data_IF_443903569016
#
_entry.id   IF_443903569016
#
_cell.length_a   1.000
_cell.length_b   1.000
_cell.length_c   1.000
_cell.angle_alpha   90.00
_cell.angle_beta   90.00
_cell.angle_gamma   90.00
#
_symmetry.space_group_name_H-M   'P 1'
#
loop_
_entity.id
_entity.type
_entity.pdbx_description
1 polymer ?
#
# COMPACT_ATOMS: atom_id res chain seq x y z
N UNK A 1 -39.28 8.43 22.32
CA UNK A 1 -39.32 9.03 21.02
C UNK A 1 -38.33 9.59 20.16
N UNK A 2 -37.55 10.64 21.40
CA UNK A 2 -36.07 10.97 20.90
C UNK A 2 -34.98 10.32 20.30
N UNK A 3 -34.90 9.02 21.01
CA UNK A 3 -33.85 7.33 20.51
C UNK A 3 -33.78 7.15 19.58
N UNK A 4 -35.21 6.82 19.10
CA UNK A 4 -35.89 6.17 17.98
C UNK A 4 -35.17 6.61 16.85
N UNK A 5 -35.53 8.52 16.83
CA UNK A 5 -34.98 9.22 16.31
C UNK A 5 -33.69 9.11 15.72
N UNK A 6 -32.97 9.27 16.64
CA UNK A 6 -31.40 9.11 16.47
C UNK A 6 -31.18 8.10 15.77
N UNK A 7 -31.46 7.07 16.29
CA UNK A 7 -31.34 5.89 15.51
C UNK A 7 -31.49 5.65 14.00
N UNK A 8 -33.01 6.39 13.85
CA UNK A 8 -32.85 5.86 12.21
C UNK A 8 -32.23 7.16 11.59
N UNK A 9 -31.66 8.38 11.93
CA UNK A 9 -30.72 9.13 11.67
C UNK A 9 -29.42 8.49 11.63
N UNK A 10 -29.02 8.12 12.45
CA UNK A 10 -27.59 7.42 11.95
C UNK A 10 -27.38 6.26 11.20
N UNK A 11 -28.71 5.60 11.11
CA UNK A 11 -28.45 4.36 10.20
C UNK A 11 -28.63 4.79 8.65
N UNK A 12 -29.64 6.17 8.42
CA UNK A 12 -29.48 6.78 7.03
C UNK A 12 -28.09 7.41 7.11
N UNK A 13 -27.44 7.65 7.98
CA UNK A 13 -26.48 8.67 7.47
C UNK A 13 -25.32 7.80 7.23
N UNK A 14 -25.39 6.70 8.05
CA UNK A 14 -24.38 5.08 7.79
C UNK A 14 -24.66 4.70 6.30
N UNK A 15 -25.57 4.74 5.87
CA UNK A 15 -26.00 3.50 4.53
C UNK A 15 -25.35 4.81 3.63
N UNK A 16 -25.74 6.32 3.85
CA UNK A 16 -25.60 7.00 2.60
C UNK A 16 -24.21 7.34 2.80
N UNK A 17 -23.59 7.36 3.86
CA UNK A 17 -22.68 6.94 3.60
C UNK A 17 -21.06 5.72 3.08
N UNK A 18 -22.12 4.62 3.03
CA UNK A 18 -21.59 3.42 2.74
C UNK A 18 -21.52 3.17 1.30
N UNK A 19 -23.16 4.19 0.31
CA UNK A 19 -22.70 3.81 -0.62
C UNK A 19 -22.43 5.51 -1.31
N UNK A 20 -21.60 6.56 -0.62
CA UNK A 20 -21.01 7.56 -1.29
C UNK A 20 -19.57 7.11 -1.00
N UNK A 21 -19.29 6.15 -0.22
CA UNK A 21 -17.34 5.91 0.09
C UNK A 21 -17.60 5.20 -0.85
N UNK A 22 -16.59 5.75 -2.02
CA UNK A 22 -16.01 5.05 -2.72
C UNK A 22 -15.01 3.70 -2.48
N UNK A 23 -15.37 2.41 -3.19
CA UNK A 23 -14.76 1.49 -2.81
C UNK A 23 -13.02 1.82 -3.58
N UNK A 24 -12.01 1.88 -2.46
CA UNK A 24 -10.61 1.96 -3.12
C UNK A 24 -10.27 0.83 -4.16
N UNK A 25 -10.45 1.43 -5.46
CA UNK A 25 -9.84 0.79 -6.51
C UNK A 25 -7.88 0.58 -6.21
N UNK A 26 -7.55 -0.24 -6.91
CA UNK A 26 -6.31 -1.01 -7.46
C UNK A 26 -5.66 0.06 -7.89
N UNK A 27 -5.00 0.88 -8.09
CA UNK A 27 -4.29 1.82 -8.78
C UNK A 27 -3.34 0.79 -9.59
N UNK A 28 -3.48 1.20 -11.16
CA UNK A 28 -2.36 0.60 -11.55
C UNK A 28 -1.54 1.32 -11.84
N UNK A 29 0.28 0.74 -12.17
CA UNK A 29 1.01 1.75 -12.48
C UNK A 29 1.97 0.70 -13.59
N UNK A 30 2.33 1.53 -14.29
CA UNK A 30 3.57 0.91 -15.29
C UNK A 30 5.41 0.45 -14.68
N UNK A 31 5.52 -0.81 -15.00
CA UNK A 31 7.10 -0.27 -14.27
C UNK A 31 7.75 0.29 -15.23
N UNK A 32 8.41 1.07 -14.31
CA UNK A 32 9.50 2.53 -15.53
C UNK A 32 10.90 2.20 -15.43
N UNK A 33 11.32 2.59 -16.35
CA UNK A 33 13.14 2.91 -16.97
C UNK A 33 13.11 3.50 -15.67
N UNK A 34 14.60 3.72 -16.18
CA UNK A 34 15.08 5.07 -14.97
C UNK A 34 15.22 6.67 -15.04
N UNK A 35 15.22 6.77 -16.38
CA UNK A 35 15.43 7.60 -17.22
C UNK A 35 13.68 7.90 -17.13
N UNK A 36 12.19 7.15 -17.29
CA UNK A 36 10.86 7.71 -17.26
C UNK A 36 10.60 8.08 -15.60
N UNK A 37 11.14 7.36 -14.85
CA UNK A 37 11.41 7.27 -13.14
C UNK A 37 11.73 8.64 -12.75
N UNK A 38 13.02 9.17 -13.21
CA UNK A 38 13.64 10.24 -13.01
C UNK A 38 12.48 11.29 -13.49
N UNK A 39 12.38 11.60 -14.54
CA UNK A 39 11.40 12.26 -15.14
C UNK A 39 10.18 12.44 -14.22
N UNK A 40 9.44 11.33 -14.00
CA UNK A 40 8.41 11.46 -13.34
C UNK A 40 8.22 11.78 -12.27
N UNK A 41 9.26 11.77 -11.56
CA UNK A 41 9.68 11.84 -10.15
C UNK A 41 9.48 13.30 -9.64
N UNK A 42 10.16 14.43 -10.93
CA UNK A 42 10.43 15.50 -10.99
C UNK A 42 8.52 16.09 -10.88
N UNK A 43 7.89 15.92 -11.82
CA UNK A 43 6.82 16.13 -11.88
C UNK A 43 5.60 15.94 -10.99
N UNK A 44 5.96 14.54 -10.57
CA UNK A 44 4.81 14.39 -8.63
C UNK A 44 5.43 15.36 -7.14
N UNK A 45 7.14 15.44 -7.78
CA UNK A 45 7.61 16.06 -6.87
C UNK A 45 7.40 17.42 -6.49
N UNK A 46 7.13 17.77 -7.98
CA UNK A 46 6.70 19.31 -7.73
C UNK A 46 5.39 19.43 -7.54
N UNK A 47 3.95 18.51 -7.80
CA UNK A 47 2.54 18.91 -7.70
C UNK A 47 2.93 18.60 -6.16
N UNK A 48 3.85 17.89 -5.17
CA UNK A 48 3.39 17.49 -3.96
C UNK A 48 4.42 18.93 -3.13
N UNK A 49 4.56 19.94 -3.29
CA UNK A 49 5.69 20.86 -2.79
C UNK A 49 4.71 21.43 -1.81
N UNK A 50 3.07 21.86 -2.26
CA UNK A 50 2.63 22.58 -0.90
C UNK A 50 1.41 21.36 -0.48
N UNK A 51 1.45 21.13 1.08
CA UNK A 51 1.64 20.05 1.88
C UNK A 51 -0.22 21.18 2.03
N UNK A 52 -1.53 20.27 2.31
CA UNK A 52 -2.22 20.71 3.24
C UNK A 52 -2.70 19.76 4.48
N UNK A 53 -3.17 20.17 5.14
CA UNK A 53 -3.43 19.59 7.03
C UNK A 53 -4.49 18.56 7.24
N UNK A 54 -4.18 17.55 7.87
CA UNK A 54 -5.06 16.32 7.81
C UNK A 54 -5.02 15.50 7.04
N UNK A 55 -4.77 14.41 7.36
CA UNK A 55 -4.89 12.62 6.48
C UNK A 55 -5.10 12.02 6.92
N UNK A 56 -5.73 10.95 5.80
CA UNK A 56 -6.53 9.68 6.15
C UNK A 56 -6.01 8.42 5.56
N UNK A 57 -5.76 7.59 6.42
CA UNK A 57 -5.37 6.28 5.85
C UNK A 57 -6.65 5.24 6.61
N UNK A 58 -6.51 3.85 5.78
CA UNK A 58 -7.37 3.01 6.14
C UNK A 58 -6.86 2.07 6.47
N UNK A 59 -5.86 1.72 7.10
CA UNK A 59 -5.44 0.53 7.66
C UNK A 59 -6.12 -0.24 8.54
N UNK A 60 -6.62 0.26 9.33
CA UNK A 60 -7.40 -0.63 10.36
C UNK A 60 -8.42 -1.90 8.86
N UNK A 61 -9.32 -1.23 7.86
CA UNK A 61 -9.87 -2.08 7.10
C UNK A 61 -9.20 -3.06 6.42
N UNK A 62 -8.02 -2.42 6.12
CA UNK A 62 -7.17 -3.77 5.40
C UNK A 62 -6.38 -4.81 6.24
N UNK A 63 -5.98 -4.11 6.93
CA UNK A 63 -5.71 -5.65 8.43
C UNK A 63 -6.92 -6.68 8.56
N UNK A 64 -7.86 -5.93 8.68
CA UNK A 64 -8.85 -6.86 8.69
C UNK A 64 -9.34 -7.73 7.65
N UNK A 65 -9.41 -7.03 6.80
CA UNK A 65 -9.74 -7.70 5.52
C UNK A 65 -8.53 -8.95 4.91
N UNK A 66 -7.24 -8.49 5.11
CA UNK A 66 -6.20 -9.37 5.21
C UNK A 66 -6.39 -10.64 5.93
N UNK A 67 -7.01 -10.51 7.13
CA UNK A 67 -7.00 -11.75 8.08
C UNK A 67 -8.22 -12.59 7.44
N UNK A 68 -9.12 -12.04 7.48
CA UNK A 68 -10.58 -13.02 6.88
C UNK A 68 -10.16 -13.53 5.36
N UNK A 69 -9.50 -12.74 4.40
CA UNK A 69 -9.19 -13.41 3.51
C UNK A 69 -8.10 -14.47 3.49
N UNK A 70 -7.24 -14.54 4.57
CA UNK A 70 -6.21 -15.15 4.65
C UNK A 70 -6.82 -16.60 5.29
N UNK A 71 -7.92 -16.88 5.91
CA UNK A 71 -8.77 -17.75 6.82
C UNK A 71 -9.74 -17.97 5.58
N UNK A 72 -10.40 -17.59 4.90
CA UNK A 72 -10.86 -17.39 4.06
C UNK A 72 -10.07 -18.48 2.83
N UNK A 73 -9.27 -18.55 2.18
CA UNK A 73 -8.51 -19.04 1.13
C UNK A 73 -7.66 -20.31 2.19
N UNK A 74 -7.42 -20.42 3.24
CA UNK A 74 -7.10 -21.50 4.40
C UNK A 74 -8.42 -22.43 4.11
N UNK A 75 -9.65 -22.52 3.50
CA UNK A 75 -10.78 -23.34 3.39
C UNK A 75 -9.94 -24.73 3.02
N UNK A 76 -10.68 -26.29 3.69
CA UNK A 76 -10.22 -27.10 2.90
C UNK A 76 -10.70 -27.31 1.75
N UNK A 77 -11.62 -26.15 0.95
CA UNK A 77 -11.81 -26.56 -0.39
C UNK A 77 -10.82 -25.98 -1.04
N UNK A 78 -10.43 -25.24 -0.60
CA UNK A 78 -9.15 -24.98 -1.86
C UNK A 78 -7.54 -25.47 -1.34
N UNK A 79 -7.49 -26.39 -0.56
CA UNK A 79 -6.26 -26.89 -0.32
C UNK A 79 -5.41 -27.27 -1.12
N UNK A 80 -3.96 -27.00 -1.29
CA UNK A 80 -3.42 -26.83 -2.36
C UNK A 80 -3.12 -26.31 -3.38
N UNK A 81 -4.03 -25.28 -3.44
CA UNK A 81 -4.03 -24.37 -4.76
C UNK A 81 -3.28 -23.24 -3.74
N UNK A 82 -4.13 -22.60 -2.94
CA UNK A 82 -3.63 -21.38 -2.78
C UNK A 82 -2.46 -21.62 -1.14
N UNK A 83 -2.09 -22.36 -0.53
CA UNK A 83 -1.44 -23.04 0.10
C UNK A 83 0.50 -22.13 0.46
N UNK A 84 0.76 -22.23 -0.90
CA UNK A 84 1.91 -21.13 -0.80
C UNK A 84 1.70 -19.83 -0.20
N UNK A 85 0.39 -18.83 -0.44
CA UNK A 85 0.56 -17.58 -0.03
C UNK A 85 0.11 -17.80 1.72
N UNK A 86 -0.28 -18.81 1.86
CA UNK A 86 -0.31 -19.33 3.40
C UNK A 86 0.96 -19.65 4.13
N UNK A 87 1.85 -19.58 3.70
CA UNK A 87 3.10 -20.29 4.11
C UNK A 87 3.92 -18.78 4.49
N UNK A 88 4.24 -17.64 3.51
CA UNK A 88 5.15 -16.50 4.00
C UNK A 88 3.82 -15.79 5.55
N UNK A 89 3.15 -16.41 6.15
CA UNK A 89 2.73 -15.29 6.90
C UNK A 89 3.06 -14.51 7.96
N UNK A 90 4.59 -15.25 8.36
CA UNK A 90 4.98 -14.43 9.18
C UNK A 90 5.24 -12.56 9.17
N UNK A 91 5.65 -12.15 7.86
CA UNK A 91 5.54 -10.92 7.34
C UNK A 91 4.14 -10.19 7.36
N UNK A 92 3.44 -10.51 6.68
CA UNK A 92 2.58 -10.09 6.86
C UNK A 92 1.80 -10.01 7.89
N UNK A 93 1.72 -10.90 8.77
CA UNK A 93 1.33 -10.93 10.54
C UNK A 93 2.41 -9.55 11.31
N UNK A 94 3.76 -9.72 10.78
CA UNK A 94 4.24 -8.55 11.35
C UNK A 94 4.00 -6.94 10.78
N UNK A 95 3.31 -6.66 9.45
CA UNK A 95 2.81 -5.49 9.17
C UNK A 95 1.86 -5.35 9.56
N UNK A 96 0.77 -6.17 9.63
CA UNK A 96 -0.44 -6.30 10.58
C UNK A 96 -0.36 -6.02 11.82
N UNK A 97 0.67 -5.63 12.60
CA UNK A 97 0.94 -5.38 14.08
C UNK A 97 1.15 -3.90 13.80
N UNK A 98 1.89 -3.74 13.33
CA UNK A 98 2.62 -2.34 12.86
C UNK A 98 1.35 -1.27 13.80
N UNK A 99 1.45 -0.49 14.37
CA UNK A 99 0.91 1.06 14.29
C UNK A 99 1.23 2.07 13.23
N UNK A 100 0.10 2.59 12.13
CA UNK A 100 0.17 3.01 11.45
C UNK A 100 -0.33 4.82 11.68
N UNK A 101 -0.63 5.12 12.87
CA UNK A 101 -1.30 6.10 13.44
C UNK A 101 -0.42 7.16 13.34
N UNK A 102 0.78 7.82 13.72
CA UNK A 102 1.71 8.39 13.25
C UNK A 102 1.57 9.09 11.40
N UNK A 103 0.98 8.59 10.63
CA UNK A 103 0.74 8.62 9.32
C UNK A 103 -0.11 9.93 9.03
N UNK A 104 -1.20 10.30 9.92
CA UNK A 104 -1.83 10.60 9.87
C UNK A 104 -1.97 11.98 10.00
N UNK A 105 -0.60 12.32 11.18
CA UNK A 105 0.01 13.62 11.46
C UNK A 105 1.09 14.50 10.50
N UNK A 106 1.17 13.39 9.41
CA UNK A 106 2.47 13.89 8.19
C UNK A 106 1.66 14.78 7.36
N UNK A 107 2.12 15.84 6.86
CA UNK A 107 1.94 16.45 5.87
C UNK A 107 1.14 15.65 4.93
N UNK A 108 0.14 16.16 4.37
CA UNK A 108 -0.47 15.72 3.46
C UNK A 108 -0.66 15.84 2.02
N UNK A 109 -0.89 15.26 0.40
CA UNK A 109 -1.42 15.75 -0.89
C UNK A 109 -2.48 15.09 -0.53
N UNK A 110 -3.41 15.93 -1.41
CA UNK A 110 -5.05 15.07 -1.48
C UNK A 110 -5.69 14.33 -0.37
N UNK A 111 -5.68 14.86 0.82
CA UNK A 111 -6.01 13.98 1.79
C UNK A 111 -5.55 13.05 2.27
N UNK A 112 -4.60 12.42 1.28
CA UNK A 112 -3.86 11.71 1.91
C UNK A 112 -2.10 11.96 2.53
N UNK A 113 -1.18 11.01 3.53
CA UNK A 113 -0.01 11.44 3.83
C UNK A 113 0.78 11.20 2.95
N UNK A 114 1.76 12.48 2.42
CA UNK A 114 2.75 12.69 1.24
C UNK A 114 4.10 11.76 1.15
N UNK A 115 4.31 10.94 2.20
CA UNK A 115 5.21 9.93 2.43
C UNK A 115 4.34 8.98 2.21
N UNK A 116 3.15 8.53 2.03
CA UNK A 116 2.65 7.58 1.67
C UNK A 116 2.37 7.38 0.05
N UNK A 117 2.52 8.42 -0.38
CA UNK A 117 2.26 8.75 -1.95
C UNK A 117 3.52 8.53 -2.60
N UNK A 118 4.59 8.97 -1.94
CA UNK A 118 6.05 9.11 -2.30
C UNK A 118 6.15 7.22 -2.22
N UNK A 119 5.62 6.58 -1.29
CA UNK A 119 6.24 5.41 -1.32
C UNK A 119 5.45 4.38 -1.89
N UNK A 120 3.81 4.82 -2.65
CA UNK A 120 2.90 4.48 -3.59
C UNK A 120 3.79 4.34 -4.94
N UNK A 121 4.34 5.29 -4.91
CA UNK A 121 4.46 5.88 -6.33
C UNK A 121 6.53 4.86 -6.60
N UNK A 122 6.95 5.14 -5.74
CA UNK A 122 8.20 4.19 -5.61
C UNK A 122 7.99 2.61 -5.64
N UNK A 123 7.03 2.26 -4.81
CA UNK A 123 7.07 0.81 -5.28
C UNK A 123 6.31 0.48 -6.43
N UNK A 124 5.56 1.08 -6.93
CA UNK A 124 4.47 0.94 -8.11
C UNK A 124 5.42 0.70 -9.66
N UNK A 125 6.24 1.81 -9.56
CA UNK A 125 6.79 2.04 -10.72
C UNK A 125 8.45 0.86 -10.75
N UNK A 126 8.40 0.07 -9.84
CA UNK A 126 9.25 -0.95 -9.85
C UNK A 126 8.61 -2.75 -9.89
N UNK A 127 7.38 -2.84 -9.89
CA UNK A 127 6.34 -3.79 -9.90
C UNK A 127 6.46 -4.07 -8.44
N UNK A 128 6.71 -3.29 -7.74
CA UNK A 128 6.16 -3.68 -6.33
C UNK A 128 7.56 -4.31 -5.36
N UNK A 129 8.73 -4.33 -6.03
CA UNK A 129 10.25 -4.43 -5.44
C UNK A 129 10.51 -3.30 -4.91
N UNK A 130 11.23 -3.33 -3.71
CA UNK A 130 11.83 -2.15 -3.14
C UNK A 130 13.60 -1.88 -3.61
N UNK A 131 13.17 -0.48 -3.62
CA UNK A 131 15.11 -0.66 -4.55
C UNK A 131 15.20 0.92 -4.06
N UNK A 132 16.45 0.60 -3.25
CA UNK A 132 17.39 2.10 -2.30
C UNK A 132 17.29 2.81 -3.13
N UNK A 133 17.87 2.70 -4.57
CA UNK A 133 18.37 4.03 -5.83
C UNK A 133 16.85 4.26 -5.81
N UNK A 134 15.91 4.39 -6.15
CA UNK A 134 14.66 4.54 -6.57
C UNK A 134 14.29 5.80 -5.53
N UNK A 135 13.82 5.35 -4.07
CA UNK A 135 13.72 5.99 -2.86
C UNK A 135 14.55 7.02 -3.36
N UNK A 136 15.94 6.98 -2.82
CA UNK A 136 17.19 7.76 -3.48
C UNK A 136 17.02 9.33 -4.03
N UNK A 137 16.40 9.10 -5.69
CA UNK A 137 16.37 9.45 -6.63
C UNK A 137 15.10 10.52 -6.04
N UNK A 138 14.34 9.79 -5.69
CA UNK A 138 12.92 10.36 -5.03
C UNK A 138 12.83 11.12 -4.06
N UNK A 139 13.86 10.94 -2.97
CA UNK A 139 14.07 12.03 -1.91
C UNK A 139 14.82 13.36 -2.61
N UNK A 140 15.94 13.32 -2.89
CA UNK A 140 16.44 13.59 -3.50
C UNK A 140 15.75 14.83 -4.47
N UNK A 141 14.93 14.48 -5.61
CA UNK A 141 14.30 15.56 -5.98
C UNK A 141 13.38 16.22 -4.92
N UNK A 142 13.07 15.91 -3.73
CA UNK A 142 12.12 16.27 -2.76
C UNK A 142 12.71 17.30 -2.35
N UNK A 143 14.34 16.61 -1.57
CA UNK A 143 14.89 17.71 -1.05
C UNK A 143 15.75 19.16 -1.55
N UNK A 144 15.25 18.83 -3.15
CA UNK A 144 15.79 19.91 -4.48
C UNK A 144 14.89 20.94 -3.90
N UNK A 145 13.54 20.79 -4.24
CA UNK A 145 12.17 21.91 -3.81
C UNK A 145 11.77 22.00 -2.69
N UNK A 146 11.59 20.87 -1.77
CA UNK A 146 11.19 21.51 -0.44
C UNK A 146 11.98 20.30 0.40
N UNK A 147 12.18 20.26 1.75
CA UNK A 147 13.46 19.38 2.24
C UNK A 147 11.81 18.42 2.97
N UNK A 148 12.14 16.72 2.95
CA UNK A 148 11.20 16.15 3.17
C UNK A 148 11.33 16.32 5.45
N UNK A 149 10.07 16.58 5.85
CA UNK A 149 10.19 16.87 7.07
C UNK A 149 10.80 15.53 8.05
N UNK A 150 11.17 15.91 9.35
CA UNK A 150 11.53 14.89 10.37
C UNK A 150 10.19 14.22 10.63
N UNK A 151 9.15 14.68 10.67
CA UNK A 151 8.27 13.86 11.08
C UNK A 151 8.10 12.44 9.31
N UNK A 152 7.62 13.23 8.66
CA UNK A 152 7.80 12.23 7.06
C UNK A 152 9.07 11.10 7.04
N UNK A 153 10.12 11.74 7.45
CA UNK A 153 11.33 11.03 7.44
C UNK A 153 11.26 9.46 8.26
N UNK A 154 10.75 9.86 9.69
CA UNK A 154 10.63 9.22 11.19
C UNK A 154 9.95 8.32 10.58
N UNK A 155 8.73 8.33 10.15
CA UNK A 155 7.21 7.79 9.14
C UNK A 155 7.58 6.90 8.28
N UNK A 156 8.52 7.29 7.32
CA UNK A 156 9.04 6.68 6.12
C UNK A 156 8.56 5.50 6.27
N UNK A 157 9.49 4.80 6.84
CA UNK A 157 9.11 3.13 7.23
C UNK A 157 7.97 2.84 7.27
N UNK A 158 7.17 3.14 7.88
CA UNK A 158 5.49 3.08 7.84
C UNK A 158 4.85 3.25 6.88
N UNK A 159 5.54 4.06 6.19
CA UNK A 159 4.59 4.54 4.76
C UNK A 159 4.60 3.62 3.37
N UNK A 160 5.96 3.04 3.54
CA UNK A 160 6.03 1.78 2.73
C UNK A 160 5.47 0.62 2.85
N UNK A 161 5.83 0.43 4.33
CA UNK A 161 4.62 -0.79 4.90
C UNK A 161 3.36 -0.59 4.90
N UNK A 162 2.80 0.49 4.96
CA UNK A 162 1.47 0.65 4.85
C UNK A 162 1.10 0.48 3.24
N UNK A 163 1.81 0.53 2.54
CA UNK A 163 1.35 0.85 0.74
C UNK A 163 1.57 -0.77 0.87
N UNK A 164 2.44 -1.49 1.09
CA UNK A 164 2.54 -3.31 1.05
C UNK A 164 1.59 -3.68 1.74
N UNK A 165 1.38 -3.09 2.60
CA UNK A 165 -0.29 -3.81 3.38
C UNK A 165 -1.26 -3.55 2.49
N UNK A 166 -1.76 -2.43 1.97
CA UNK A 166 -2.84 -1.68 1.18
C UNK A 166 -2.67 -3.14 -0.07
N UNK A 167 -1.41 -3.15 -0.86
CA UNK A 167 -1.56 -4.09 -1.90
C UNK A 167 -1.33 -5.16 -1.75
N UNK A 168 -0.93 -5.88 -0.57
CA UNK A 168 -1.29 -7.52 -0.78
C UNK A 168 -2.94 -7.62 0.04
N UNK A 169 -3.48 -6.45 0.55
CA UNK A 169 -5.35 -6.42 0.35
C UNK A 169 -5.93 -6.71 -0.95
N UNK A 170 -5.29 -5.74 -1.75
CA UNK A 170 -5.52 -6.65 -3.04
C UNK A 170 -5.23 -7.70 -3.88
N UNK A 171 -4.01 -8.13 -3.82
CA UNK A 171 -3.72 -9.40 -4.30
C UNK A 171 -4.57 -10.72 -3.83
N UNK A 172 -4.89 -10.50 -2.00
CA UNK A 172 -5.52 -11.58 -1.62
C UNK A 172 -7.04 -11.36 -1.87
N UNK A 173 -7.62 -9.94 -2.48
CA UNK A 173 -8.82 -9.79 -2.46
C UNK A 173 -9.30 -10.63 -4.50
N UNK A 174 -8.36 -10.40 -5.24
CA UNK A 174 -8.14 -11.55 -6.39
C UNK A 174 -7.85 -12.34 -6.53
N UNK A 175 -7.07 -13.05 -5.47
CA UNK A 175 -6.96 -14.53 -5.38
C UNK A 175 -8.22 -14.84 -4.75
N UNK A 176 -9.22 -14.21 -3.66
CA UNK A 176 -10.58 -14.57 -3.41
C UNK A 176 -11.78 -14.42 -4.61
N UNK A 177 -11.65 -13.75 -5.60
CA UNK A 177 -12.31 -12.89 -6.82
C UNK A 177 -12.21 -14.51 -7.88
N UNK A 178 -10.79 -15.29 -7.81
CA UNK A 178 -10.00 -15.96 -8.74
C UNK A 178 -10.69 -17.32 -8.19
N UNK A 179 -10.91 -17.95 -6.43
CA UNK A 179 -11.49 -18.47 -6.00
C UNK A 179 -13.40 -18.90 -5.82
N UNK A 180 -13.81 -18.06 -5.74
CA UNK A 180 -15.39 -17.60 -6.33
C UNK A 180 -15.22 -17.97 -8.06
N UNK A 181 -14.95 -17.11 -8.62
CA UNK A 181 -14.96 -18.27 -10.15
C UNK A 181 -14.33 -19.39 -10.45
N UNK A 182 -13.61 -20.13 -9.99
CA UNK A 182 -13.60 -21.51 -9.71
C UNK A 182 -14.85 -22.04 -9.38
N UNK A 183 -16.00 -21.68 -7.89
CA UNK A 183 -16.33 -22.31 -7.36
C UNK A 183 -17.57 -22.26 -8.05
N UNK A 184 -17.72 -21.34 -9.02
CA UNK A 184 -19.18 -21.24 -9.89
C UNK A 184 -18.81 -21.87 -11.32
N UNK A 185 -17.32 -22.18 -11.38
CA UNK A 185 -17.87 -22.67 -12.75
C UNK A 185 -17.49 -24.69 -12.34
N UNK A 186 -17.49 -24.99 -11.87
CA UNK A 186 -17.94 -25.52 -10.89
C UNK A 186 -19.18 -26.69 -10.67
N UNK A 187 -19.51 -25.35 -10.25
CA UNK A 187 -21.14 -25.61 -10.14
C UNK A 187 -21.49 -25.48 -11.86
N UNK A 188 -21.32 -24.82 -12.61
CA UNK A 188 -21.97 -24.10 -14.00
C UNK A 188 -22.10 -26.20 -14.55
N UNK A 189 -20.51 -26.10 -14.81
CA UNK A 189 -20.55 -27.80 -15.25
C UNK A 189 -21.04 -28.81 -14.87
N UNK A 190 -21.67 -29.12 -13.62
CA UNK A 190 -21.89 -30.23 -12.97
C UNK A 190 -23.61 -29.85 -12.87
N UNK A 191 -24.27 -28.86 -13.38
CA UNK A 191 -25.71 -28.13 -13.64
C UNK A 191 -26.32 -28.91 -14.88
N UNK A 192 -27.45 -29.48 -14.57
CA UNK A 192 -28.26 -29.94 -15.56
C UNK A 192 -29.03 -29.10 -16.28
N UNK A 193 -28.26 -27.94 -17.02
CA UNK A 193 -28.75 -27.04 -17.98
C UNK A 193 -29.68 -25.98 -17.39
N UNK A 194 -29.82 -26.15 -15.65
CA UNK A 194 -30.94 -25.13 -14.79
C UNK A 194 -30.04 -23.69 -14.79
N UNK A 195 -29.09 -23.62 -14.83
CA UNK A 195 -28.28 -22.52 -14.78
C UNK A 195 -27.73 -21.48 -15.55
N UNK A 196 -28.59 -21.95 -16.92
CA UNK A 196 -28.20 -21.00 -18.30
C UNK A 196 -28.93 -19.69 -17.71
N UNK A 197 -30.06 -19.32 -16.96
CA UNK A 197 -30.86 -18.21 -17.16
C UNK A 197 -30.59 -17.33 -15.51
N UNK A 198 -29.41 -18.00 -14.82
CA UNK A 198 -29.17 -16.86 -13.85
C UNK A 198 -28.29 -15.74 -13.91
N UNK A 199 -28.62 -14.16 -13.56
CA UNK A 199 -28.17 -13.41 -13.98
C UNK A 199 -26.60 -13.42 -13.65
N UNK A 200 -26.26 -14.09 -12.38
CA UNK A 200 -24.95 -14.39 -12.36
C UNK A 200 -24.21 -14.88 -13.52
N UNK A 201 -24.85 -15.67 -14.08
CA UNK A 201 -23.30 -16.74 -14.98
C UNK A 201 -23.70 -16.03 -16.30
N UNK A 202 -24.74 -15.22 -16.66
CA UNK A 202 -24.68 -14.04 -17.67
C UNK A 202 -23.84 -13.22 -17.82
N UNK A 203 -23.18 -12.66 -16.42
CA UNK A 203 -22.36 -11.66 -16.32
C UNK A 203 -21.03 -12.20 -16.09
N UNK A 204 -21.25 -13.55 -16.10
CA UNK A 204 -19.26 -14.49 -16.65
C UNK A 204 -19.16 -15.31 -17.45
N UNK A 205 -20.28 -14.90 -18.54
CA UNK A 205 -20.11 -15.93 -19.50
C UNK A 205 -19.06 -15.24 -20.76
N UNK A 206 -18.90 -13.87 -20.26
CA UNK A 206 -17.98 -12.71 -21.48
C UNK A 206 -16.84 -12.56 -20.72
N UNK A 207 -16.12 -13.75 -19.41
CA UNK A 207 -15.03 -13.47 -18.68
C UNK A 207 -14.27 -14.84 -19.61
N UNK A 208 -12.98 -14.59 -19.91
CA UNK A 208 -12.07 -15.46 -20.65
C UNK A 208 -11.85 -16.67 -19.60
N UNK A 209 -11.26 -15.85 -18.57
CA UNK A 209 -10.93 -16.53 -17.22
C UNK A 209 -11.96 -17.90 -16.38
N UNK A 210 -13.33 -17.33 -16.55
CA UNK A 210 -14.53 -18.18 -16.37
C UNK A 210 -14.87 -19.05 -17.35
N UNK A 211 -14.66 -18.67 -18.65
CA UNK A 211 -15.01 -19.74 -19.53
C UNK A 211 -14.04 -20.73 -19.72
N UNK A 212 -12.99 -20.72 -19.29
CA UNK A 212 -11.45 -21.64 -19.20
C UNK A 212 -11.45 -22.36 -17.65
N UNK A 213 -11.85 -21.93 -16.79
CA UNK A 213 -12.21 -22.48 -15.57
C UNK A 213 -13.30 -23.15 -16.03
N UNK A 214 -14.46 -23.03 -16.64
CA UNK A 214 -15.15 -24.07 -16.71
C UNK A 214 -14.97 -25.24 -17.78
N UNK A 215 -14.03 -25.31 -18.93
CA UNK A 215 -13.31 -26.05 -19.50
C UNK A 215 -12.52 -26.70 -18.89
N UNK A 216 -11.34 -26.47 -18.29
CA UNK A 216 -10.89 -27.38 -16.80
C UNK A 216 -11.63 -28.40 -16.34
N UNK A 217 -12.82 -27.55 -15.48
CA UNK A 217 -14.01 -27.92 -14.49
C UNK A 217 -14.59 -29.46 -15.59
N UNK A 218 -14.86 -29.45 -16.91
CA UNK A 218 -15.35 -29.90 -17.36
C UNK A 218 -14.36 -31.62 -18.38
N UNK A 219 -12.95 -31.28 -17.51
CA UNK A 219 -12.00 -32.23 -18.32
C UNK A 219 -11.80 -32.08 -20.30
N UNK A 220 -12.05 -30.78 -20.09
CA UNK A 220 -11.12 -30.43 -21.69
C UNK A 220 -10.07 -30.23 -21.52
N UNK A 221 -9.31 -30.98 -22.78
CA UNK A 221 -7.73 -30.62 -22.44
C UNK A 221 -7.19 -29.39 -23.24
N UNK A 222 -7.29 -28.57 -22.80
CA UNK A 222 -6.61 -27.26 -23.69
C UNK A 222 -4.79 -27.62 -24.08
N UNK A 223 -4.57 -27.60 -25.32
CA UNK A 223 -3.22 -27.55 -25.52
C UNK A 223 -1.73 -26.77 -24.75
N UNK A 224 -2.62 -25.63 -24.70
CA UNK A 224 -1.94 -24.69 -24.11
C UNK A 224 -2.36 -24.10 -22.36
N UNK A 225 -1.01 -24.84 -21.75
CA UNK A 225 -1.97 -24.80 -19.69
C UNK A 225 -1.72 -23.09 -19.23
N UNK A 226 -1.04 -22.24 -19.97
CA UNK A 226 -0.51 -20.93 -19.77
C UNK A 226 -1.74 -20.05 -18.94
N UNK A 227 -3.04 -20.02 -18.68
CA UNK A 227 -3.75 -19.11 -18.35
C UNK A 227 -4.11 -19.08 -16.51
N UNK A 228 -4.85 -20.25 -16.22
CA UNK A 228 -4.94 -20.37 -14.39
C UNK A 228 -3.77 -20.34 -13.44
N UNK A 229 -2.80 -20.88 -14.09
CA UNK A 229 -1.62 -21.24 -13.33
C UNK A 229 -0.85 -19.77 -13.60
N UNK A 230 -1.00 -19.19 -14.61
CA UNK A 230 0.14 -17.94 -14.45
C UNK A 230 -0.57 -16.71 -14.27
N UNK A 231 -1.97 -16.89 -14.09
CA UNK A 231 -2.44 -15.48 -12.73
C UNK A 231 -2.39 -16.14 -11.84
N UNK A 232 -2.62 -17.37 -11.06
CA UNK A 232 -2.18 -17.30 -9.78
C UNK A 232 -0.54 -17.19 -9.41
N UNK A 233 0.31 -17.63 -10.71
CA UNK A 233 1.40 -17.58 -10.53
C UNK A 233 1.84 -15.84 -10.34
N UNK A 234 1.14 -15.26 -11.48
CA UNK A 234 1.10 -14.05 -11.38
C UNK A 234 0.56 -13.04 -10.09
N UNK A 235 -0.10 -13.80 -9.52
CA UNK A 235 -0.43 -12.93 -8.21
C UNK A 235 0.26 -13.62 -6.72
N UNK A 236 1.20 -14.68 -7.17
CA UNK A 236 2.14 -15.04 -6.24
C UNK A 236 3.51 -14.64 -6.42
N UNK A 237 3.59 -14.08 -7.35
CA UNK A 237 5.09 -13.62 -7.97
C UNK A 237 5.02 -12.11 -7.07
N UNK A 238 3.76 -11.16 -7.08
CA UNK A 238 3.42 -9.95 -6.70
C UNK A 238 3.63 -10.36 -5.50
N UNK A 239 3.04 -11.12 -4.66
CA UNK A 239 2.81 -11.15 -3.14
C UNK A 239 4.31 -11.51 -2.66
N UNK A 240 5.17 -12.23 -3.32
CA UNK A 240 6.28 -12.91 -2.99
C UNK A 240 7.18 -11.66 -2.82
N UNK A 241 6.96 -10.71 -4.04
CA UNK A 241 8.21 -9.67 -3.88
C UNK A 241 7.50 -8.70 -3.20
N UNK A 242 6.52 -8.55 -2.50
CA UNK A 242 6.17 -7.86 -1.29
C UNK A 242 6.44 -8.01 -0.03
N UNK A 243 6.74 -9.45 0.26
CA UNK A 243 7.04 -10.01 1.12
C UNK A 243 8.09 -9.64 1.48
N UNK A 244 9.30 -10.12 0.23
CA UNK A 244 10.71 -9.87 0.10
C UNK A 244 11.22 -8.07 0.36
N UNK A 245 9.91 -7.55 -0.13
CA UNK A 245 9.91 -5.70 -0.40
C UNK A 245 9.47 -5.57 0.94
N UNK A 246 9.28 -5.96 2.22
CA UNK A 246 8.38 -5.83 3.12
C UNK A 246 10.06 -5.73 4.59
N UNK A 247 11.10 -6.89 4.29
CA UNK A 247 11.87 -7.29 5.04
C UNK A 247 12.77 -6.43 4.51
N UNK A 248 13.19 -6.19 3.36
CA UNK A 248 13.84 -4.89 3.20
C UNK A 248 13.56 -3.64 3.41
N UNK A 249 12.46 -3.33 3.76
CA UNK A 249 12.09 -1.97 3.92
C UNK A 249 12.21 -1.89 5.36
N UNK A 250 11.91 -2.99 6.33
CA UNK A 250 12.13 -3.20 7.84
C UNK A 250 13.22 -2.49 8.13
N UNK A 251 14.52 -3.64 7.29
CA UNK A 251 15.92 -3.15 7.91
C UNK A 251 16.50 -1.98 6.67
N UNK A 252 15.86 -0.76 5.97
CA UNK A 252 16.10 -0.04 5.50
C UNK A 252 16.22 1.25 6.76
N UNK A 253 17.49 1.63 7.02
CA UNK A 253 17.37 3.30 7.14
C UNK A 253 17.10 4.66 6.40
N UNK A 254 16.24 5.06 6.53
CA UNK A 254 15.22 6.09 5.83
C UNK A 254 16.34 7.55 6.44
N UNK A 255 16.39 7.67 7.95
CA UNK A 255 17.32 8.82 8.48
C UNK A 255 18.11 9.68 7.49
N UNK A 256 18.85 8.56 6.99
CA UNK A 256 20.04 9.22 6.09
C UNK A 256 19.82 9.87 4.57
N UNK A 257 18.37 10.11 4.39
CA UNK A 257 17.98 10.63 3.19
C UNK A 257 17.62 12.10 3.94
N UNK A 258 17.72 12.67 5.19
CA UNK A 258 17.00 14.01 6.05
C UNK A 258 18.48 14.49 5.73
N UNK A 259 18.27 15.58 5.07
CA UNK A 259 19.34 16.88 4.33
C UNK A 259 19.66 17.56 5.44
N UNK A 260 18.61 17.62 6.59
CA UNK A 260 19.04 18.60 7.86
C UNK A 260 20.66 18.21 8.15
N UNK A 261 20.51 16.87 8.28
CA UNK A 261 22.08 16.31 9.29
C UNK A 261 23.28 16.23 8.30
N UNK A 262 23.19 16.66 7.26
CA UNK A 262 23.74 17.51 6.28
C UNK A 262 25.48 18.75 6.96
N UNK A 263 24.04 19.06 8.06
CA UNK A 263 24.47 20.52 8.80
C UNK A 263 25.01 20.08 10.10
N UNK A 264 23.73 19.47 10.60
CA UNK A 264 23.86 18.82 12.54
C UNK A 264 25.00 17.89 12.65
N UNK A 265 25.00 16.79 11.90
CA UNK A 265 26.22 16.37 12.25
C UNK A 265 27.73 16.99 12.05
N UNK A 266 27.94 18.13 11.33
CA UNK A 266 29.35 18.73 11.96
C UNK A 266 29.46 19.52 13.20
N UNK A 267 28.22 19.28 13.72
CA UNK A 267 28.59 20.28 15.57
C UNK A 267 29.01 18.89 16.40
N UNK A 268 30.18 18.74 17.00
CA UNK A 268 30.68 17.95 17.38
C UNK A 268 29.91 17.58 18.90
N UNK A 269 29.04 18.46 19.32
CA UNK A 269 28.10 18.19 20.34
C UNK A 269 26.66 17.25 20.29
N UNK A 270 26.30 17.68 19.03
CA UNK A 270 25.02 16.37 17.99
C UNK A 270 25.73 15.50 17.76
N UNK A 271 26.97 15.33 17.10
CA UNK A 271 27.37 13.78 16.56
C UNK A 271 27.92 13.41 17.57
N UNK A 272 28.42 13.35 18.95
CA UNK A 272 28.59 12.75 19.83
C UNK A 272 27.28 12.83 20.98
N UNK A 273 26.32 13.02 20.53
CA UNK A 273 25.07 12.70 21.35
C UNK A 273 24.00 11.51 21.25
N UNK A 274 23.75 11.12 22.14
CA UNK A 274 22.89 9.49 21.85
C UNK A 274 22.06 9.89 21.37
N UNK A 275 21.52 8.45 20.44
CA UNK A 275 20.28 8.77 19.69
C UNK A 275 18.78 9.56 19.98
N UNK A 276 18.60 9.21 21.33
CA UNK A 276 17.24 9.74 22.32
C UNK A 276 17.31 11.33 22.09
N UNK A 277 18.87 11.91 22.40
CA UNK A 277 18.83 13.06 22.59
C UNK A 277 18.98 13.66 21.08
N UNK A 278 19.41 13.13 20.15
CA UNK A 278 19.82 13.57 18.09
C UNK A 278 18.10 13.88 17.99
N UNK A 279 17.69 12.74 18.70
CA UNK A 279 16.05 12.46 17.89
C UNK A 279 14.85 13.72 19.11
N UNK A 280 15.55 13.79 19.78
CA UNK A 280 14.61 15.02 20.70
C UNK A 280 15.28 16.62 19.89
N UNK A 281 16.27 16.65 20.41
CA UNK A 281 16.72 17.53 19.38
C UNK A 281 16.09 17.93 17.83
N UNK A 282 15.88 17.22 16.87
CA UNK A 282 15.48 17.05 15.67
C UNK A 282 13.75 17.00 15.52
N UNK A 283 13.00 16.94 16.85
CA UNK A 283 11.87 16.93 16.98
C UNK A 283 11.38 18.16 17.26
N UNK A 284 12.67 19.36 18.58
CA UNK A 284 12.45 20.35 18.72
C UNK A 284 12.43 21.33 17.49
N UNK A 285 13.64 21.07 16.69
CA UNK A 285 13.87 22.00 15.23
C UNK A 285 12.63 21.75 14.20
N UNK A 286 12.23 20.77 14.11
CA UNK A 286 11.21 20.42 13.12
C UNK A 286 10.01 21.60 13.54
N UNK A 287 9.52 21.07 14.93
CA UNK A 287 8.42 21.99 15.59
C UNK A 287 8.89 23.68 15.07
N UNK A 288 10.29 24.26 16.07
CA UNK A 288 10.80 25.61 15.47
C UNK A 288 10.50 25.75 13.98
N UNK A 289 10.89 25.34 13.25
CA UNK A 289 10.91 25.71 11.64
C UNK A 289 9.38 25.89 11.57
N UNK A 290 8.73 24.61 11.97
CA UNK A 290 7.03 25.20 11.46
C UNK A 290 6.23 26.44 12.35
N UNK A 291 6.66 26.70 13.54
CA UNK A 291 6.84 28.01 14.03
C UNK A 291 6.78 28.98 13.17
N UNK A 292 8.02 29.12 12.95
CA UNK A 292 9.02 30.17 11.81
C UNK A 292 8.42 29.90 10.29
N UNK A 293 7.97 29.03 10.30
CA UNK A 293 7.23 28.73 8.75
C UNK A 293 8.43 28.75 7.36
N UNK A 294 9.61 28.46 8.21
CA UNK A 294 11.18 27.40 7.60
C UNK A 294 11.27 26.52 7.02
N UNK A 295 11.61 26.01 5.91
CA UNK A 295 12.12 24.82 5.39
C UNK A 295 13.14 24.61 6.59
N UNK A 296 13.24 23.14 6.96
CA UNK A 296 13.75 22.51 8.16
C UNK A 296 15.23 22.29 7.47
N UNK A 297 15.55 22.46 6.16
CA UNK A 297 17.24 22.48 6.19
C UNK A 297 17.70 24.07 5.85
N UNK A 298 16.57 24.97 5.35
CA UNK A 298 17.03 26.54 5.80
C UNK A 298 17.28 26.77 7.27
N UNK A 299 16.11 26.46 7.81
CA UNK A 299 16.11 26.57 9.47
C UNK A 299 17.40 25.87 10.04
N UNK A 300 18.27 24.61 9.73
CA UNK A 300 19.57 24.23 10.01
C UNK A 300 20.27 24.86 9.53
N UNK A 301 20.20 26.08 8.29
CA UNK A 301 21.69 26.62 7.90
C UNK A 301 21.58 27.30 9.15
N UNK A 302 20.24 28.32 9.59
CA UNK A 302 19.88 29.44 10.37
C UNK A 302 20.86 29.43 11.59
N UNK A 303 20.47 27.90 12.66
CA UNK A 303 21.22 27.85 13.32
C UNK A 303 23.05 27.45 13.41
N UNK A 304 23.27 26.95 12.66
CA UNK A 304 25.02 27.34 12.04
C UNK A 304 25.31 28.40 12.10
N UNK A 305 24.46 29.49 11.95
CA UNK A 305 25.04 30.78 12.10
C UNK A 305 25.43 31.14 13.42
#
# INVERSE_FOLDING_TARGET
>A
MAYALTILVVTVFFIVYMILKKNPKEVYFPVLTNAEYEEKSKLLVFDYQSPDKGSEIEDKKYKRRIKWLLFKLKNKKYKGIFSTFCEDRQIVDKICKIDFGALCDNPSVNGKPRAVELARFCLASTGWIFVEDRFKTLANEHNRLKTLTFAEITTMKEAFLYIILEKIYFVLENLNTVAKAMNLAKKYVKDNGMAFDNKKYKSFSKSKLFLELCMIEANYQKKDKECLDGVIDGLYMTYSRLCDSAESVLNFDFSRYYTPLEIYDKFDCFENATENQKFGFLSLASSLSEKENLDEFMYAIRVEK
#
